data_IF_491490536907
#
_entry.id   IF_491490536907
#
_cell.length_a   1.000
_cell.length_b   1.000
_cell.length_c   1.000
_cell.angle_alpha   90.00
_cell.angle_beta   90.00
_cell.angle_gamma   90.00
#
_symmetry.space_group_name_H-M   'P 1'
#
loop_
_entity.id
_entity.type
_entity.pdbx_description
1 polymer ?
#
# COMPACT_ATOMS: atom_id res chain seq x y z
N UNK A 1 -29.16 -23.68 -6.28
CA UNK A 1 -29.67 -22.21 -5.76
C UNK A 1 -30.66 -22.57 -5.22
N UNK A 2 -30.61 -21.89 -4.14
CA UNK A 2 -32.04 -22.28 -3.12
C UNK A 2 -33.22 -21.16 -3.36
N UNK A 3 -34.10 -21.76 -3.40
CA UNK A 3 -35.26 -21.04 -4.16
C UNK A 3 -35.82 -19.94 -3.40
N UNK A 4 -35.69 -19.54 -2.12
CA UNK A 4 -35.76 -18.30 -1.48
C UNK A 4 -35.05 -17.49 -1.68
N UNK A 5 -33.92 -17.71 -2.32
CA UNK A 5 -32.88 -16.24 -2.80
C UNK A 5 -33.68 -15.93 -4.42
N UNK A 6 -34.35 -16.61 -4.87
CA UNK A 6 -35.06 -15.89 -6.59
C UNK A 6 -36.15 -14.94 -6.11
N UNK A 7 -36.51 -14.97 -5.05
CA UNK A 7 -37.71 -13.94 -4.39
C UNK A 7 -36.80 -12.68 -3.94
N UNK A 8 -35.41 -12.31 -3.57
CA UNK A 8 -35.04 -11.42 -2.83
C UNK A 8 -34.73 -10.13 -3.64
N UNK A 9 -35.18 -9.51 -3.31
CA UNK A 9 -35.08 -7.84 -4.48
C UNK A 9 -34.21 -6.83 -3.41
N UNK A 10 -33.11 -6.65 -4.31
CA UNK A 10 -32.17 -5.69 -3.48
C UNK A 10 -32.40 -4.11 -4.63
N UNK A 11 -33.32 -4.22 -5.67
CA UNK A 11 -33.06 -3.03 -6.64
C UNK A 11 -33.16 -1.28 -6.18
N UNK A 12 -33.75 -1.47 -4.21
CA UNK A 12 -33.20 -0.31 -3.81
C UNK A 12 -31.76 -0.04 -3.26
N UNK A 13 -31.48 -0.98 -3.27
CA UNK A 13 -29.90 -1.17 -2.43
C UNK A 13 -28.81 -0.71 -3.53
N UNK A 14 -29.27 -1.25 -4.79
CA UNK A 14 -28.37 -1.23 -6.05
C UNK A 14 -27.29 -0.31 -6.49
N UNK A 15 -27.61 1.13 -5.60
CA UNK A 15 -26.62 2.07 -6.20
C UNK A 15 -25.50 2.50 -4.73
N UNK A 16 -25.71 1.85 -3.76
CA UNK A 16 -25.02 1.92 -2.85
C UNK A 16 -24.33 0.48 -2.71
N UNK A 17 -24.41 -0.11 -3.22
CA UNK A 17 -24.13 -1.84 -3.79
C UNK A 17 -22.85 -1.37 -4.59
N UNK A 18 -22.84 -0.91 -5.69
CA UNK A 18 -22.41 -0.39 -6.88
C UNK A 18 -21.22 0.55 -6.05
N UNK A 19 -21.35 1.63 -5.69
CA UNK A 19 -20.62 2.22 -4.67
C UNK A 19 -19.44 1.89 -4.05
N UNK A 20 -20.03 0.65 -3.56
CA UNK A 20 -19.27 -0.11 -2.30
C UNK A 20 -18.04 -0.96 -3.04
N UNK A 21 -18.60 -1.84 -4.16
CA UNK A 21 -17.46 -2.49 -4.73
C UNK A 21 -17.03 -1.88 -5.71
N UNK A 22 -16.67 -0.31 -6.05
CA UNK A 22 -15.72 0.31 -6.11
C UNK A 22 -14.90 0.66 -5.28
N UNK A 23 -15.00 0.38 -3.73
CA UNK A 23 -14.04 0.78 -3.33
C UNK A 23 -13.36 -0.44 -2.87
N UNK A 24 -13.87 -2.19 -2.69
CA UNK A 24 -13.48 -2.83 -2.83
C UNK A 24 -11.87 -3.20 -3.17
N UNK A 25 -10.88 -2.65 -4.26
CA UNK A 25 -10.23 -2.31 -5.00
C UNK A 25 -9.27 -1.78 -3.98
N UNK A 26 -7.96 -3.27 -3.55
CA UNK A 26 -6.91 -2.81 -2.39
C UNK A 26 -6.12 -1.40 -3.55
N UNK A 27 -6.05 0.21 -2.29
CA UNK A 27 -5.10 1.14 -2.89
C UNK A 27 -3.29 0.89 -3.71
N UNK A 28 -3.15 -0.65 -2.69
CA UNK A 28 -1.62 -1.08 -3.13
C UNK A 28 -1.67 -1.88 -4.36
N UNK A 29 -2.18 -2.74 -4.62
CA UNK A 29 -2.61 -3.75 -5.82
C UNK A 29 -3.12 -3.41 -6.96
N UNK A 30 -4.36 -2.11 -6.75
CA UNK A 30 -5.18 -1.85 -7.57
C UNK A 30 -5.98 -2.69 -7.96
N UNK A 31 -6.50 -3.41 -7.63
CA UNK A 31 -7.58 -4.85 -7.49
C UNK A 31 -8.10 -5.75 -6.39
N UNK A 32 -9.24 -6.14 -6.65
CA UNK A 32 -10.02 -6.20 -5.52
C UNK A 32 -9.19 -8.07 -4.75
N UNK A 33 -9.04 -7.68 -3.97
CA UNK A 33 -8.14 -8.59 -3.03
C UNK A 33 -8.76 -10.14 -2.66
N UNK A 34 -8.03 -11.22 -2.97
CA UNK A 34 -8.00 -12.14 -3.24
C UNK A 34 -7.50 -12.66 -1.30
N UNK A 35 -7.28 -12.24 -0.65
CA UNK A 35 -6.91 -12.12 0.48
C UNK A 35 -6.98 -11.23 1.47
N UNK A 36 -7.77 -10.91 1.36
CA UNK A 36 -8.78 -9.52 1.79
C UNK A 36 -8.73 -9.81 3.49
N UNK A 37 -8.34 -8.04 4.13
CA UNK A 37 -8.00 -8.22 5.31
C UNK A 37 -8.77 -6.96 5.57
N UNK A 38 -9.26 -7.17 6.73
CA UNK A 38 -9.91 -5.47 7.31
C UNK A 38 -8.50 -4.61 7.68
N UNK A 39 -8.24 -3.36 7.43
CA UNK A 39 -7.50 -2.63 7.70
C UNK A 39 -8.01 -1.87 9.37
N UNK A 40 -6.49 -2.51 10.22
CA UNK A 40 -6.61 -1.41 11.60
C UNK A 40 -5.68 -0.13 11.23
N UNK A 41 -6.13 0.62 11.06
CA UNK A 41 -5.04 2.05 11.88
C UNK A 41 -5.39 2.46 12.90
N UNK A 42 -4.47 3.19 13.21
CA UNK A 42 -3.59 3.66 14.45
C UNK A 42 -4.68 4.60 14.87
N UNK A 43 -4.99 5.72 14.37
CA UNK A 43 -6.35 6.93 14.68
C UNK A 43 -6.89 6.78 14.17
N UNK A 44 -7.66 6.33 13.39
CA UNK A 44 -8.99 6.07 12.26
C UNK A 44 -9.88 5.04 11.86
N UNK A 45 -11.13 5.27 12.16
CA UNK A 45 -12.14 4.19 12.15
C UNK A 45 -12.85 4.28 10.99
N UNK A 46 -12.48 3.42 10.02
CA UNK A 46 -12.71 3.53 8.79
C UNK A 46 -12.86 1.75 8.47
N UNK A 47 -14.04 1.25 7.88
CA UNK A 47 -14.46 -0.43 7.15
C UNK A 47 -13.46 -0.11 6.31
N UNK A 48 -12.39 -0.56 5.98
CA UNK A 48 -11.66 -0.75 4.47
C UNK A 48 -10.95 -2.20 4.31
N UNK A 49 -11.22 -2.54 3.18
CA UNK A 49 -10.17 -4.06 2.75
C UNK A 49 -9.15 -4.35 1.76
N UNK A 50 -8.05 -4.72 2.05
CA UNK A 50 -6.58 -4.90 1.53
C UNK A 50 -6.43 -5.92 1.57
N UNK A 51 -5.28 -6.36 0.50
CA UNK A 51 -4.74 -7.92 0.29
C UNK A 51 -3.75 -7.84 1.75
N UNK A 52 -3.21 -8.57 2.11
CA UNK A 52 -2.67 -9.62 3.29
C UNK A 52 -1.50 -9.12 2.66
N UNK A 53 -0.95 -10.01 1.37
CA UNK A 53 -0.01 -9.94 0.72
C UNK A 53 0.47 -8.64 0.59
N UNK A 54 -0.44 -7.16 0.16
CA UNK A 54 0.34 -6.23 0.03
C UNK A 54 0.74 -5.27 1.41
N UNK A 55 0.21 -5.58 2.37
CA UNK A 55 0.42 -5.30 3.76
C UNK A 55 1.81 -5.80 4.02
N UNK A 56 2.09 -7.53 3.63
CA UNK A 56 3.38 -7.84 3.90
C UNK A 56 4.21 -7.36 3.02
N UNK A 57 4.03 -7.11 1.97
CA UNK A 57 5.10 -6.53 1.17
C UNK A 57 5.50 -5.41 1.13
N UNK A 58 4.50 -4.01 2.13
CA UNK A 58 4.96 -2.83 2.45
C UNK A 58 5.61 -2.99 3.95
N UNK A 59 4.89 -4.22 4.70
CA UNK A 59 5.77 -4.29 6.23
C UNK A 59 7.59 -4.49 5.72
N UNK A 60 7.59 -5.57 4.86
CA UNK A 60 9.16 -6.02 4.13
C UNK A 60 9.45 -5.10 3.25
N UNK A 61 8.87 -3.99 2.60
CA UNK A 61 9.91 -2.74 2.77
C UNK A 61 10.37 -1.73 3.74
N UNK A 62 9.84 -1.72 4.35
CA UNK A 62 9.65 -0.97 5.72
C UNK A 62 10.87 -1.58 6.78
N UNK A 63 10.72 -2.76 6.35
CA UNK A 63 12.29 -3.85 7.74
C UNK A 63 13.10 -3.08 6.72
N UNK A 64 13.69 -3.51 4.92
CA UNK A 64 14.46 -3.33 4.09
C UNK A 64 14.94 -1.96 5.25
N UNK A 65 14.03 -0.98 5.15
CA UNK A 65 14.59 0.38 5.53
C UNK A 65 15.38 0.25 6.71
N UNK A 66 14.81 0.07 7.68
CA UNK A 66 15.23 -0.66 9.38
C UNK A 66 16.66 -0.72 9.44
N UNK A 67 17.02 -1.94 8.16
CA UNK A 67 18.41 -2.94 7.88
C UNK A 67 18.91 -1.79 7.68
N UNK A 68 18.50 -1.10 6.38
CA UNK A 68 19.48 0.04 6.05
C UNK A 68 20.09 1.00 6.80
N UNK A 69 19.19 1.84 7.57
CA UNK A 69 19.34 2.91 8.46
C UNK A 69 20.35 2.01 10.03
N UNK A 70 20.15 0.65 10.01
CA UNK A 70 21.28 0.21 10.81
C UNK A 70 22.43 0.03 10.63
N UNK A 71 22.50 -0.18 9.42
CA UNK A 71 24.12 -0.31 9.04
C UNK A 71 24.97 0.71 8.45
N UNK A 72 24.09 1.94 8.43
CA UNK A 72 24.60 3.23 8.17
C UNK A 72 25.52 3.75 9.20
N UNK A 73 25.71 3.85 11.04
CA UNK A 73 26.62 4.04 11.61
C UNK A 73 27.53 2.93 11.62
N UNK A 74 27.93 2.30 11.24
CA UNK A 74 28.63 1.09 11.07
C UNK A 74 29.78 1.48 9.58
N UNK A 75 28.78 1.81 8.81
CA UNK A 75 30.13 2.44 8.05
C UNK A 75 31.10 3.50 7.56
N UNK A 76 32.13 3.64 8.07
CA UNK A 76 33.55 4.20 8.07
C UNK A 76 33.78 5.19 6.73
N UNK A 77 33.41 4.53 5.80
CA UNK A 77 33.58 5.15 4.52
C UNK A 77 32.61 6.39 4.15
N UNK A 78 31.71 6.38 4.79
CA UNK A 78 30.21 6.88 4.61
C UNK A 78 29.90 7.11 2.77
N UNK A 79 30.09 5.60 2.42
CA UNK A 79 29.61 5.32 0.61
C UNK A 79 29.76 3.99 0.32
N UNK A 80 30.08 3.38 1.54
CA UNK A 80 29.99 1.55 1.25
C UNK A 80 28.51 1.29 0.92
N UNK A 81 27.35 1.65 1.26
CA UNK A 81 25.79 1.39 1.17
C UNK A 81 25.82 1.86 -0.69
N UNK A 82 26.41 2.64 -1.11
CA UNK A 82 25.96 2.86 -2.26
C UNK A 82 27.04 2.92 -3.51
N UNK A 83 28.05 2.65 -3.21
CA UNK A 83 29.39 1.81 -3.99
C UNK A 83 28.83 0.89 -4.55
N UNK A 84 28.20 -0.14 -4.03
CA UNK A 84 27.99 -1.29 -4.44
C UNK A 84 26.81 -1.59 -4.85
N UNK A 85 26.20 -0.34 -5.51
CA UNK A 85 25.13 -0.19 -6.27
C UNK A 85 25.70 -0.54 -7.69
N UNK A 86 25.20 -1.48 -8.64
CA UNK A 86 25.31 -1.57 -10.15
C UNK A 86 25.15 -0.78 -11.35
N UNK A 87 24.53 0.62 -10.53
CA UNK A 87 23.96 1.42 -11.40
C UNK A 87 25.06 2.81 -11.62
N UNK A 88 25.72 2.90 -13.10
CA UNK A 88 26.53 3.63 -13.52
C UNK A 88 25.99 4.14 -14.75
N UNK A 89 26.00 5.44 -15.18
CA UNK A 89 25.51 6.17 -16.47
C UNK A 89 26.82 5.88 -17.54
N UNK A 90 27.82 5.96 -17.06
CA UNK A 90 29.02 6.46 -17.86
C UNK A 90 30.26 5.37 -17.77
N UNK A 91 30.98 4.53 -18.63
CA UNK A 91 31.94 3.54 -18.42
C UNK A 91 33.06 4.15 -17.82
N UNK A 92 33.36 5.25 -17.59
CA UNK A 92 34.48 5.74 -16.86
C UNK A 92 34.18 6.08 -15.29
N UNK A 93 32.66 6.29 -15.13
CA UNK A 93 32.44 6.22 -14.09
C UNK A 93 32.20 4.86 -12.77
N UNK A 94 31.88 3.46 -13.70
CA UNK A 94 32.33 2.41 -13.61
C UNK A 94 33.84 2.46 -13.21
N UNK A 95 34.67 2.77 -13.22
CA UNK A 95 36.17 2.20 -13.22
C UNK A 95 36.53 3.37 -11.76
N UNK A 96 35.57 4.71 -11.75
CA UNK A 96 35.91 5.72 -10.76
C UNK A 96 35.30 4.86 -9.54
N UNK A 97 34.02 4.11 -9.62
CA UNK A 97 33.54 3.65 -8.91
C UNK A 97 34.23 1.81 -7.91
N UNK A 98 35.28 1.46 -8.79
CA UNK A 98 35.32 0.45 -8.99
C UNK A 98 36.81 0.89 -7.97
N UNK A 99 37.54 2.07 -7.97
CA UNK A 99 38.66 2.35 -7.54
C UNK A 99 37.98 2.56 -5.77
N UNK A 100 36.73 3.48 -5.55
CA UNK A 100 36.34 3.67 -4.58
C UNK A 100 35.97 2.54 -3.89
N UNK A 101 34.80 1.40 -4.46
CA UNK A 101 34.81 -0.17 -4.22
C UNK A 101 35.85 -0.83 -3.27
N UNK A 102 37.43 -0.94 -3.87
CA UNK A 102 38.43 -1.28 -3.40
C UNK A 102 38.69 -0.75 -2.16
N UNK A 103 39.04 0.46 -2.07
CA UNK A 103 38.81 1.42 -0.96
C UNK A 103 38.84 1.10 0.33
N UNK A 104 36.73 0.94 0.01
CA UNK A 104 36.44 0.94 1.10
C UNK A 104 36.01 -0.56 1.82
N UNK A 105 36.54 -1.76 0.45
CA UNK A 105 36.96 -3.09 0.85
C UNK A 105 38.25 -3.01 1.84
N UNK A 106 39.07 -2.64 1.89
CA UNK A 106 40.65 -2.06 2.39
C UNK A 106 40.07 -1.93 4.26
N UNK A 107 39.05 -1.66 4.14
CA UNK A 107 38.58 -0.93 5.48
C UNK A 107 38.97 0.38 6.13
N UNK A 108 39.22 1.47 4.60
CA UNK A 108 39.85 2.94 4.79
C UNK A 108 38.23 3.49 5.11
N UNK A 109 38.98 4.60 6.19
CA UNK A 109 37.70 5.24 6.15
C UNK A 109 37.64 6.54 5.71
N UNK A 110 36.56 7.69 5.45
CA UNK A 110 36.24 8.60 4.80
C UNK A 110 37.54 9.75 4.84
N UNK A 111 38.36 9.77 6.13
CA UNK A 111 39.25 10.95 5.92
C UNK A 111 40.50 10.22 5.06
N UNK A 112 41.11 8.62 4.84
CA UNK A 112 41.88 7.75 4.28
C UNK A 112 41.28 8.11 3.08
N UNK A 113 40.10 7.50 2.63
CA UNK A 113 39.64 7.76 0.97
C UNK A 113 39.86 8.78 0.84
N UNK A 114 39.18 9.88 1.03
CA UNK A 114 39.59 11.84 0.45
C UNK A 114 41.24 12.02 0.24
N UNK A 115 41.98 11.55 1.16
CA UNK A 115 43.29 11.83 1.31
C UNK A 115 43.88 10.79 0.03
N UNK A 116 43.92 9.51 -0.65
CA UNK A 116 44.24 8.62 -1.37
C UNK A 116 43.52 9.13 -2.80
N UNK A 117 42.21 9.62 -3.01
CA UNK A 117 41.76 10.54 -3.90
C UNK A 117 42.49 11.75 -4.25
N UNK A 118 42.39 12.33 -3.49
CA UNK A 118 43.57 13.55 -3.77
C UNK A 118 44.76 13.59 -4.42
N UNK A 119 45.06 12.72 -3.53
CA UNK A 119 46.86 12.06 -3.92
C UNK A 119 47.12 11.40 -5.12
N UNK A 120 46.17 10.66 -5.38
CA UNK A 120 45.94 10.23 -6.49
C UNK A 120 45.69 11.24 -8.14
N UNK A 121 44.25 12.16 -7.88
CA UNK A 121 44.26 13.13 -8.88
C UNK A 121 44.97 13.87 -9.17
N UNK A 122 45.98 14.44 -7.76
CA UNK A 122 46.95 15.74 -8.04
C UNK A 122 47.68 15.40 -8.78
N UNK A 123 48.50 13.95 -8.70
CA UNK A 123 49.64 13.46 -8.89
C UNK A 123 49.87 13.01 -10.45
N UNK A 124 47.97 12.79 -10.73
CA UNK A 124 48.06 12.33 -12.26
C UNK A 124 47.95 13.66 -12.86
N UNK A 125 47.53 14.33 -12.49
CA UNK A 125 47.31 16.00 -13.13
C UNK A 125 48.92 16.47 -13.37
N UNK A 126 49.33 16.27 -12.67
CA UNK A 126 50.57 16.99 -12.74
C UNK A 126 51.62 15.89 -13.51
N UNK A 127 51.39 14.36 -13.43
CA UNK A 127 52.01 13.85 -14.72
C UNK A 127 51.41 14.07 -15.68
N UNK A 128 50.41 14.33 -16.02
CA UNK A 128 49.84 14.74 -17.68
C UNK A 128 50.13 15.65 -17.73
N UNK A 129 50.26 17.33 -17.12
CA UNK A 129 50.75 18.69 -17.50
C UNK A 129 52.40 18.24 -17.84
N UNK A 130 53.36 17.42 -17.01
CA UNK A 130 54.56 17.29 -17.27
C UNK A 130 54.91 16.30 -18.79
N UNK A 131 53.81 15.79 -18.89
CA UNK A 131 54.09 14.63 -19.89
C UNK A 131 54.34 15.47 -21.30
N UNK A 132 53.92 16.59 -21.92
CA UNK A 132 53.47 16.87 -22.64
C UNK A 132 55.30 17.39 -22.96
N UNK A 133 55.83 18.02 -22.40
CA UNK A 133 57.27 18.29 -22.19
C UNK A 133 58.19 17.26 -22.05
N UNK A 134 58.09 16.36 -21.19
CA UNK A 134 59.09 15.30 -20.58
C UNK A 134 58.00 13.92 -19.89
N UNK A 135 57.98 12.88 -20.58
CA UNK A 135 57.56 11.36 -20.73
C UNK A 135 58.28 10.79 -19.41
N UNK A 136 59.47 10.97 -19.47
CA UNK A 136 60.30 10.24 -18.44
C UNK A 136 59.89 10.91 -17.23
N UNK A 137 60.00 12.26 -17.14
CA UNK A 137 59.24 12.91 -15.80
C UNK A 137 58.06 12.37 -15.35
N UNK A 138 57.08 12.52 -16.36
CA UNK A 138 55.51 12.14 -16.29
C UNK A 138 55.71 10.58 -15.45
N UNK A 139 56.29 9.61 -16.13
CA UNK A 139 56.37 8.33 -15.31
C UNK A 139 56.56 8.34 -14.29
N UNK A 140 58.15 9.11 -13.83
CA UNK A 140 58.52 8.91 -12.53
C UNK A 140 57.46 9.26 -11.29
N UNK A 141 57.03 10.57 -11.36
CA UNK A 141 55.55 10.91 -10.42
C UNK A 141 54.54 9.86 -10.00
N UNK A 142 54.16 8.85 -11.96
CA UNK A 142 53.33 7.61 -11.96
C UNK A 142 53.88 6.57 -10.76
N UNK A 143 55.01 6.13 -10.87
CA UNK A 143 55.54 5.10 -10.33
C UNK A 143 55.80 6.05 -9.12
N UNK A 144 55.86 7.24 -8.65
CA UNK A 144 55.59 8.01 -7.26
C UNK A 144 54.18 7.59 -6.42
N UNK A 145 53.28 8.04 -6.76
CA UNK A 145 51.98 7.74 -6.77
C UNK A 145 51.75 5.75 -6.54
N UNK A 146 52.30 5.50 -7.41
CA UNK A 146 52.10 3.53 -7.09
C UNK A 146 52.31 3.49 -5.54
N UNK A 147 53.29 4.31 -5.11
CA UNK A 147 53.95 4.08 -3.57
C UNK A 147 53.30 4.60 -2.85
N UNK A 148 52.74 5.56 -2.99
CA UNK A 148 51.61 6.30 -2.09
C UNK A 148 50.61 5.33 -1.39
N UNK A 149 50.65 4.55 -0.79
CA UNK A 149 49.42 3.86 -0.50
C UNK A 149 50.53 2.38 -0.04
N UNK A 150 49.23 1.31 0.54
CA UNK A 150 49.72 -0.37 0.48
C UNK A 150 50.06 -0.56 -0.95
N UNK A 151 50.48 -1.96 -1.44
CA UNK A 151 50.81 -2.43 -2.20
C UNK A 151 49.74 -2.77 -3.33
N UNK A 152 48.53 -2.09 -2.80
CA UNK A 152 46.97 -2.47 -3.03
C UNK A 152 46.31 -1.04 -3.96
N UNK A 153 47.27 0.05 -3.83
CA UNK A 153 47.17 1.51 -4.18
C UNK A 153 47.40 1.11 -5.57
N UNK A 154 48.69 0.92 -6.21
CA UNK A 154 49.80 0.81 -7.56
C UNK A 154 48.47 0.45 -8.77
N UNK A 155 47.60 -0.33 -8.72
CA UNK A 155 46.37 -1.11 -10.05
C UNK A 155 45.28 0.11 -9.81
N UNK A 156 45.00 0.60 -9.02
CA UNK A 156 44.39 2.10 -9.01
C UNK A 156 44.54 3.25 -10.03
N UNK A 157 45.88 3.49 -9.73
CA UNK A 157 46.61 4.52 -10.05
C UNK A 157 46.95 4.36 -12.17
N UNK A 158 47.35 3.18 -12.27
CA UNK A 158 47.06 2.90 -13.63
C UNK A 158 45.88 2.51 -13.85
N UNK A 159 44.49 2.26 -13.89
CA UNK A 159 43.17 2.41 -14.00
C UNK A 159 43.06 3.79 -14.16
N UNK A 160 43.49 4.89 -13.16
CA UNK A 160 42.75 6.07 -13.43
C UNK A 160 43.44 6.87 -14.28
N UNK A 161 44.74 6.29 -14.42
CA UNK A 161 45.97 6.81 -15.57
C UNK A 161 45.28 6.44 -17.07
N UNK A 162 45.14 5.62 -17.15
CA UNK A 162 44.08 5.00 -18.46
C UNK A 162 42.63 5.96 -18.66
N UNK A 163 42.05 5.98 -17.80
CA UNK A 163 41.02 6.67 -17.70
C UNK A 163 41.15 7.81 -17.93
N UNK A 164 41.86 8.99 -17.51
CA UNK A 164 42.49 10.24 -18.03
C UNK A 164 43.08 10.19 -18.94
N UNK A 165 44.16 9.35 -20.19
CA UNK A 165 44.25 9.25 -21.22
C UNK A 165 43.09 8.90 -22.69
N UNK A 166 42.22 8.67 -21.94
CA UNK A 166 40.92 8.13 -22.75
C UNK A 166 40.18 8.94 -22.71
N UNK A 167 39.30 9.32 -21.54
CA UNK A 167 38.61 10.26 -21.60
C UNK A 167 38.24 11.45 -22.64
N UNK A 168 37.28 11.37 -23.57
CA UNK A 168 37.17 12.47 -23.93
C UNK A 168 36.45 14.19 -23.10
N UNK A 169 37.29 15.13 -22.92
CA UNK A 169 37.51 15.99 -21.96
C UNK A 169 36.23 17.05 -21.92
N UNK A 170 35.58 16.89 -23.04
CA UNK A 170 34.74 18.32 -23.74
C UNK A 170 33.25 17.75 -23.35
N UNK A 171 33.19 16.39 -22.28
CA UNK A 171 31.84 15.57 -21.89
C UNK A 171 31.24 15.48 -20.64
N UNK A 172 31.91 16.81 -19.66
CA UNK A 172 31.16 16.57 -18.05
C UNK A 172 32.10 15.29 -16.99
N UNK A 173 33.31 15.13 -17.82
CA UNK A 173 34.41 14.21 -17.35
C UNK A 173 34.23 14.17 -15.51
N UNK A 174 34.16 14.10 -14.48
CA UNK A 174 34.21 14.11 -13.50
C UNK A 174 35.57 13.37 -12.78
N UNK A 175 36.31 14.02 -11.95
CA UNK A 175 37.54 13.33 -10.89
C UNK A 175 37.36 12.61 -10.46
N UNK A 176 38.08 11.51 -9.73
CA UNK A 176 38.07 10.87 -8.44
C UNK A 176 37.29 11.37 -7.60
N UNK A 177 37.53 12.62 -6.72
CA UNK A 177 37.61 13.13 -5.81
C UNK A 177 35.90 14.18 -5.57
N UNK A 178 35.69 14.10 -7.26
CA UNK A 178 34.88 14.84 -7.56
C UNK A 178 33.63 14.18 -7.55
N UNK A 179 33.63 12.44 -7.77
CA UNK A 179 32.77 10.90 -7.77
C UNK A 179 32.79 10.60 -6.39
N UNK A 180 33.89 10.78 -5.93
CA UNK A 180 33.54 10.32 -4.08
C UNK A 180 32.83 11.08 -3.46
N UNK A 181 32.85 12.52 -3.34
CA UNK A 181 31.98 13.80 -2.73
C UNK A 181 30.54 13.38 -3.63
N UNK A 182 30.01 13.01 -4.89
CA UNK A 182 28.37 12.78 -5.24
C UNK A 182 28.36 11.08 -4.60
N UNK A 183 28.97 10.23 -4.14
CA UNK A 183 28.74 9.38 -3.41
C UNK A 183 28.11 9.23 -1.80
N UNK A 184 29.43 9.94 -1.35
CA UNK A 184 28.71 10.61 -0.28
C UNK A 184 27.45 11.41 0.14
N UNK A 185 27.56 12.60 -1.01
CA UNK A 185 25.98 13.03 -0.79
C UNK A 185 24.46 11.79 -1.09
N UNK A 186 24.83 11.11 -2.44
CA UNK A 186 23.97 10.17 -2.61
C UNK A 186 23.21 9.00 -1.41
N UNK A 187 24.39 8.53 -0.63
CA UNK A 187 24.05 7.59 0.57
C UNK A 187 23.25 8.64 1.75
N UNK A 188 23.72 9.88 2.16
CA UNK A 188 23.24 10.91 2.92
C UNK A 188 21.77 10.94 2.24
N UNK A 189 21.60 11.20 1.37
CA UNK A 189 20.25 11.40 0.59
C UNK A 189 19.43 10.11 0.98
N UNK A 190 20.06 9.13 0.16
CA UNK A 190 19.10 7.41 -0.09
C UNK A 190 19.35 7.27 2.01
N UNK A 191 19.86 7.65 3.09
CA UNK A 191 19.67 7.23 4.19
C UNK A 191 18.56 8.02 4.99
N UNK A 192 18.29 9.77 4.02
CA UNK A 192 17.10 10.27 4.76
C UNK A 192 16.45 9.66 4.01
N UNK A 193 15.82 9.33 3.05
CA UNK A 193 14.94 9.13 2.11
C UNK A 193 14.28 7.76 3.01
N UNK A 194 15.12 6.82 3.62
CA UNK A 194 14.70 5.62 4.38
C UNK A 194 13.99 6.04 5.18
N UNK A 195 14.82 6.98 6.34
CA UNK A 195 14.51 7.50 7.36
C UNK A 195 12.63 8.29 7.20
N UNK A 196 12.77 9.01 6.35
CA UNK A 196 11.83 9.46 6.07
C UNK A 196 10.37 8.65 5.51
N UNK A 197 10.46 7.26 4.79
CA UNK A 197 9.62 6.15 4.95
C UNK A 197 9.02 5.40 6.08
N UNK A 198 10.61 5.49 7.47
CA UNK A 198 10.10 5.14 8.38
C UNK A 198 8.91 6.51 9.64
N UNK A 199 8.64 7.10 8.72
CA UNK A 199 7.86 8.03 10.06
C UNK A 199 6.66 8.63 9.19
N UNK A 200 5.47 8.72 9.70
CA UNK A 200 4.24 9.47 9.31
C UNK A 200 4.67 10.95 8.87
N UNK A 201 3.27 11.01 8.78
CA UNK A 201 3.25 13.20 8.39
C UNK A 201 3.14 13.78 9.62
N UNK A 202 3.26 13.04 10.63
CA UNK A 202 3.35 14.10 12.22
C UNK A 202 4.18 13.89 12.66
N UNK A 203 5.07 13.51 11.96
CA UNK A 203 6.96 12.92 12.23
C UNK A 203 7.07 12.01 13.07
N UNK A 204 6.20 11.46 13.38
CA UNK A 204 6.38 10.06 14.60
C UNK A 204 6.97 8.90 14.11
N UNK A 205 7.58 8.00 14.39
CA UNK A 205 8.63 6.35 13.96
C UNK A 205 7.57 5.65 14.38
N UNK A 206 7.67 4.58 13.14
CA UNK A 206 6.60 3.63 12.55
C UNK A 206 7.37 2.89 13.64
N UNK A 207 6.00 1.89 14.52
CA UNK A 207 6.61 0.61 14.48
C UNK A 207 6.81 -0.32 14.15
N UNK A 208 7.52 -1.40 13.89
CA UNK A 208 7.66 -3.16 13.19
C UNK A 208 6.12 -3.36 12.68
N UNK A 209 5.44 -3.64 13.44
CA UNK A 209 4.17 -4.06 12.89
C UNK A 209 3.14 -2.72 12.06
N UNK A 210 3.66 -1.63 11.60
CA UNK A 210 3.44 -0.62 10.94
C UNK A 210 3.90 -0.25 9.45
N UNK A 211 2.73 -0.13 9.26
CA UNK A 211 3.03 0.68 7.36
C UNK A 211 1.91 2.03 6.84
N UNK A 212 2.70 2.65 6.59
CA UNK A 212 1.68 3.75 5.76
C UNK A 212 1.01 3.58 4.76
N UNK A 213 -0.93 3.29 4.46
CA UNK A 213 -1.88 3.42 3.62
C UNK A 213 -1.19 4.79 2.53
N UNK A 214 -0.72 3.42 0.98
CA UNK A 214 -0.16 4.74 0.03
C UNK A 214 -1.38 5.68 -0.26
N UNK A 215 -2.80 5.55 -0.41
CA UNK A 215 -3.82 6.15 -0.70
C UNK A 215 -4.00 7.22 0.45
N UNK A 216 -4.06 7.02 1.57
CA UNK A 216 -4.82 8.04 2.83
C UNK A 216 -3.44 8.63 3.84
N UNK A 217 -2.18 7.88 3.07
CA UNK A 217 -1.05 7.88 4.36
C UNK A 217 -1.49 8.18 5.75
N UNK A 218 -2.59 6.75 6.04
CA UNK A 218 -2.44 6.66 7.33
C UNK A 218 -2.03 5.90 8.01
N UNK A 219 -1.52 5.49 9.00
CA UNK A 219 -1.05 4.81 9.71
C UNK A 219 -1.51 3.39 9.66
N UNK A 220 -1.07 2.08 9.11
CA UNK A 220 -1.77 0.73 9.75
C UNK A 220 -0.90 -0.31 10.27
N UNK A 221 -1.83 -0.81 11.17
CA UNK A 221 -0.75 -1.51 12.01
C UNK A 221 -1.32 -3.08 10.95
N UNK A 222 -0.25 -3.40 10.51
CA UNK A 222 -0.27 -4.50 9.68
C UNK A 222 -0.51 -6.10 10.30
N UNK A 223 0.37 -6.06 11.18
CA UNK A 223 -0.23 -7.67 12.13
C UNK A 223 -1.72 -7.62 12.72
N UNK A 224 -2.22 -6.74 13.04
CA UNK A 224 -3.45 -6.39 13.48
C UNK A 224 -4.38 -6.80 12.33
N UNK A 225 -4.22 -6.09 11.14
CA UNK A 225 -4.88 -6.10 9.87
C UNK A 225 -4.63 -7.73 9.38
N UNK A 226 -3.45 -8.23 9.11
CA UNK A 226 -3.73 -9.68 9.08
C UNK A 226 -4.21 -10.64 9.69
N UNK A 227 -4.35 -10.69 10.49
CA UNK A 227 -4.90 -11.59 12.18
C UNK A 227 -6.72 -11.12 11.65
N UNK A 228 -7.32 -10.54 10.92
CA UNK A 228 -8.60 -10.35 10.28
C UNK A 228 -9.11 -10.89 9.26
N UNK A 229 -7.95 -11.74 8.46
CA UNK A 229 -8.43 -12.67 6.93
C UNK A 229 -9.68 -13.80 7.05
N UNK A 230 -9.60 -14.53 8.22
CA UNK A 230 -10.85 -15.32 7.90
C UNK A 230 -12.49 -14.48 8.34
N UNK A 231 -12.37 -13.64 8.58
CA UNK A 231 -13.38 -12.68 9.07
C UNK A 231 -13.98 -11.27 7.64
N UNK A 232 -12.53 -11.45 7.36
CA UNK A 232 -12.78 -10.23 6.11
C UNK A 232 -12.94 -11.08 4.54
N UNK A 233 -12.24 -12.45 4.88
CA UNK A 233 -12.62 -13.49 3.48
C UNK A 233 -14.84 -13.41 3.22
N UNK A 234 -14.64 -14.07 4.98
CA UNK A 234 -16.16 -13.87 4.84
C UNK A 234 -17.42 -12.79 4.35
N UNK A 235 -16.43 -11.45 4.87
CA UNK A 235 -17.54 -10.75 4.94
C UNK A 235 -17.49 -10.14 2.97
N UNK A 236 -16.37 -10.39 2.07
CA UNK A 236 -16.11 -10.21 1.12
C UNK A 236 -17.22 -10.85 0.08
N UNK A 237 -17.24 -12.23 1.00
CA UNK A 237 -17.88 -13.39 0.26
C UNK A 237 -20.26 -12.94 0.28
N UNK A 238 -19.92 -12.24 1.29
CA UNK A 238 -21.30 -11.64 1.80
C UNK A 238 -21.64 -10.39 0.67
N UNK A 239 -20.63 -9.41 0.49
CA UNK A 239 -20.93 -8.43 -0.50
C UNK A 239 -21.29 -9.37 -1.76
N UNK A 240 -20.25 -9.88 -2.59
CA UNK A 240 -19.79 -10.71 -3.39
C UNK A 240 -21.27 -11.15 -3.86
N UNK A 241 -22.11 -11.51 -3.44
CA UNK A 241 -23.22 -12.46 -3.18
C UNK A 241 -24.46 -10.85 -2.87
N UNK A 242 -24.62 -10.69 -1.98
CA UNK A 242 -25.11 -8.95 -2.52
C UNK A 242 -25.34 -8.49 -3.82
N UNK A 243 -23.93 -8.03 -4.40
CA UNK A 243 -24.15 -7.45 -5.59
C UNK A 243 -24.75 -8.54 -6.87
N UNK A 244 -24.60 -9.68 -6.99
CA UNK A 244 -24.87 -10.83 -7.78
C UNK A 244 -26.48 -10.86 -7.16
N UNK A 245 -27.00 -10.71 -6.04
CA UNK A 245 -28.90 -10.44 -6.08
C UNK A 245 -29.16 -8.82 -6.23
N UNK A 246 -28.54 -7.96 -6.41
CA UNK A 246 -28.86 -7.03 -6.95
C UNK A 246 -28.57 -6.47 -8.51
N UNK A 247 -27.80 -7.66 -9.14
CA UNK A 247 -27.39 -7.44 -10.31
C UNK A 247 -26.76 -6.73 -11.36
N UNK A 248 -25.67 -6.58 -10.34
CA UNK A 248 -24.53 -5.14 -10.06
C UNK A 248 -23.80 -5.78 -11.45
N UNK A 249 -23.50 -4.82 -12.77
CA UNK A 249 -22.97 -4.77 -13.63
C UNK A 249 -21.37 -3.98 -13.11
N UNK A 250 -20.10 -4.80 -12.95
CA UNK A 250 -19.20 -4.38 -12.92
C UNK A 250 -17.84 -5.20 -12.57
N UNK A 251 -17.18 -4.53 -13.87
CA UNK A 251 -15.64 -5.51 -14.53
C UNK A 251 -15.09 -6.20 -13.72
N UNK A 252 -14.63 -5.45 -12.62
CA UNK A 252 -13.34 -5.33 -11.81
C UNK A 252 -14.00 -6.59 -10.63
N UNK A 253 -15.75 -6.43 -10.26
CA UNK A 253 -15.92 -7.80 -9.75
C UNK A 253 -15.91 -9.34 -10.81
N UNK A 254 -16.47 -9.01 -11.39
CA UNK A 254 -16.75 -9.95 -13.10
C UNK A 254 -14.77 -10.54 -13.21
N UNK A 255 -14.15 -9.89 -13.50
CA UNK A 255 -12.91 -10.10 -13.15
C UNK A 255 -12.56 -11.17 -11.96
N UNK A 256 -12.62 -10.70 -10.91
CA UNK A 256 -12.05 -11.15 -9.88
C UNK A 256 -13.31 -12.02 -9.02
N UNK A 257 -14.21 -12.44 -9.35
CA UNK A 257 -15.11 -13.91 -9.74
C UNK A 257 -14.35 -14.74 -10.60
N UNK A 258 -14.45 -13.90 -11.92
CA UNK A 258 -13.82 -15.24 -12.61
C UNK A 258 -12.45 -16.28 -12.63
N UNK A 259 -11.39 -15.18 -11.34
CA UNK A 259 -10.03 -15.61 -10.93
C UNK A 259 -10.50 -16.88 -9.77
N UNK A 260 -11.93 -16.44 -9.87
CA UNK A 260 -11.75 -17.33 -8.08
C UNK A 260 -12.49 -19.02 -8.35
N UNK A 261 -12.67 -20.37 -7.62
CA UNK A 261 -12.53 -21.34 -7.50
C UNK A 261 -14.01 -21.42 -8.65
N UNK A 262 -13.96 -22.76 -9.33
CA UNK A 262 -15.10 -22.96 -10.27
C UNK A 262 -17.26 -22.56 -9.32
N UNK A 263 -16.54 -22.49 -7.68
CA UNK A 263 -17.36 -22.90 -6.81
C UNK A 263 -17.92 -22.02 -6.16
N UNK A 264 -17.04 -20.83 -6.49
CA UNK A 264 -16.90 -19.49 -5.29
C UNK A 264 -18.46 -18.95 -5.00
N UNK A 265 -19.09 -18.60 -6.12
CA UNK A 265 -20.71 -18.15 -6.08
C UNK A 265 -21.85 -19.15 -5.37
N UNK A 266 -21.46 -20.57 -5.11
CA UNK A 266 -22.16 -21.03 -4.52
C UNK A 266 -21.95 -21.22 -2.91
N UNK A 267 -20.29 -21.05 -2.57
CA UNK A 267 -19.80 -20.75 -1.31
C UNK A 267 -20.29 -18.87 -0.70
N UNK A 268 -20.03 -18.45 -1.18
CA UNK A 268 -21.24 -17.00 -1.10
C UNK A 268 -22.61 -17.35 -0.73
N UNK A 269 -22.84 -17.87 -1.51
CA UNK A 269 -24.96 -18.05 -1.16
C UNK A 269 -25.26 -19.40 -0.17
N UNK A 270 -23.76 -19.99 0.30
CA UNK A 270 -24.11 -21.07 1.21
C UNK A 270 -23.70 -19.97 2.92
N UNK A 271 -22.63 -18.84 2.65
CA UNK A 271 -22.23 -18.53 4.03
C UNK A 271 -23.51 -17.48 4.15
N UNK A 272 -24.30 -16.77 2.65
CA UNK A 272 -25.68 -16.02 3.07
C UNK A 272 -26.74 -17.32 3.92
N UNK A 273 -26.50 -18.11 3.71
CA UNK A 273 -27.84 -19.10 4.38
C UNK A 273 -26.96 -19.01 5.73
N UNK A 274 -26.08 -19.24 6.14
CA UNK A 274 -25.73 -19.50 7.13
C UNK A 274 -25.77 -18.29 7.78
N UNK A 275 -25.60 -16.90 7.62
CA UNK A 275 -25.66 -15.53 8.14
C UNK A 275 -27.14 -15.02 8.26
N UNK A 276 -28.02 -15.76 7.46
CA UNK A 276 -29.33 -15.34 7.89
C UNK A 276 -30.04 -16.06 8.88
N UNK A 277 -29.79 -17.43 9.15
CA UNK A 277 -29.88 -18.38 9.90
C UNK A 277 -29.39 -18.08 11.37
N UNK A 278 -28.64 -17.52 11.19
CA UNK A 278 -27.73 -16.72 12.86
C UNK A 278 -26.62 -15.74 12.42
N UNK A 279 -26.70 -14.87 12.48
CA UNK A 279 -25.73 -13.47 12.00
C UNK A 279 -24.70 -13.33 13.19
N UNK A 280 -24.85 -14.11 14.26
CA UNK A 280 -23.61 -14.15 15.27
C UNK A 280 -22.61 -15.73 15.06
N UNK A 281 -23.00 -16.24 14.35
CA UNK A 281 -21.59 -17.08 14.00
C UNK A 281 -20.60 -16.67 13.22
N UNK A 282 -21.05 -15.41 12.25
CA UNK A 282 -19.99 -15.01 11.70
C UNK A 282 -19.11 -14.21 12.62
N UNK A 283 -19.21 -13.65 13.72
CA UNK A 283 -18.42 -12.86 14.50
C UNK A 283 -18.24 -11.64 14.20
N UNK A 284 -18.62 -10.56 13.72
CA UNK A 284 -18.60 -10.01 13.06
C UNK A 284 -18.50 -8.45 13.84
N UNK A 285 -17.77 -7.43 13.66
CA UNK A 285 -18.37 -6.30 14.40
C UNK A 285 -19.23 -5.31 14.94
N UNK A 286 -20.31 -4.94 15.43
CA UNK A 286 -21.20 -3.82 15.19
C UNK A 286 -20.82 -2.94 13.95
N UNK A 287 -19.75 -2.57 14.12
CA UNK A 287 -19.82 -1.61 12.60
C UNK A 287 -19.85 -2.50 11.07
N UNK A 288 -19.23 -3.59 11.00
CA UNK A 288 -19.43 -4.55 10.20
C UNK A 288 -20.53 -4.89 9.60
N UNK A 289 -21.76 -4.88 11.05
CA UNK A 289 -23.08 -5.73 10.98
C UNK A 289 -23.88 -4.49 10.38
N UNK A 290 -23.67 -3.26 10.96
CA UNK A 290 -24.13 -1.72 10.34
C UNK A 290 -23.82 -1.53 9.12
N UNK A 291 -22.64 -1.93 8.62
CA UNK A 291 -22.03 -1.61 6.87
C UNK A 291 -23.08 -3.00 6.26
N UNK A 292 -22.90 -3.77 6.37
CA UNK A 292 -24.11 -5.28 5.63
C UNK A 292 -25.09 -4.72 5.48
N UNK A 293 -25.72 -3.99 6.64
CA UNK A 293 -27.36 -3.59 6.79
C UNK A 293 -27.50 -2.43 6.21
N UNK A 294 -26.19 -1.38 5.66
CA UNK A 294 -26.52 -0.44 4.96
C UNK A 294 -26.31 -0.73 3.37
N UNK A 295 -26.01 -1.95 3.02
CA UNK A 295 -26.19 -2.87 1.67
C UNK A 295 -27.31 -3.67 1.57
N UNK A 296 -28.20 -3.77 2.48
CA UNK A 296 -29.17 -4.19 2.42
C UNK A 296 -29.73 -5.50 2.78
N UNK A 297 -28.97 -5.77 3.52
CA UNK A 297 -28.78 -7.36 4.30
C UNK A 297 -29.70 -7.22 5.64
N UNK A 298 -30.68 -6.08 5.69
CA UNK A 298 -31.81 -6.58 6.94
C UNK A 298 -33.10 -6.56 5.72
N UNK A 299 -33.21 -6.28 4.44
CA UNK A 299 -34.06 -6.21 3.57
C UNK A 299 -33.93 -8.27 3.53
N UNK A 300 -32.95 -8.46 3.16
CA UNK A 300 -32.56 -9.72 2.47
C UNK A 300 -33.13 -11.33 4.17
N UNK A 301 -32.63 -10.25 5.34
CA UNK A 301 -32.98 -11.19 6.43
C UNK A 301 -34.72 -10.83 6.30
N UNK A 302 -35.21 -10.13 6.71
CA UNK A 302 -36.88 -9.64 6.29
C UNK A 302 -37.76 -10.67 5.41
N UNK A 303 -36.94 -10.45 4.07
CA UNK A 303 -38.13 -11.27 3.25
C UNK A 303 -37.49 -13.24 3.40
N UNK A 304 -35.91 -13.50 3.87
CA UNK A 304 -36.12 -14.62 4.37
C UNK A 304 -36.76 -15.51 5.41
N UNK A 305 -37.42 -14.33 6.25
CA UNK A 305 -38.21 -14.96 7.62
C UNK A 305 -39.43 -14.80 7.01
N UNK A 306 -39.87 -13.91 6.23
CA UNK A 306 -41.43 -14.11 5.54
C UNK A 306 -41.75 -15.36 4.89
N UNK A 307 -40.72 -15.74 4.04
CA UNK A 307 -40.44 -17.28 2.97
C UNK A 307 -40.92 -18.19 4.04
N UNK A 308 -39.85 -18.04 5.48
CA UNK A 308 -39.81 -19.01 5.88
C UNK A 308 -40.80 -19.82 7.04
N UNK A 309 -42.09 -18.64 7.28
CA UNK A 309 -42.87 -18.50 7.93
C UNK A 309 -44.06 -19.21 6.71
N UNK A 310 -43.96 -18.75 5.39
CA UNK A 310 -45.17 -19.12 4.40
C UNK A 310 -44.98 -20.69 4.27
N UNK A 311 -43.70 -20.87 4.57
CA UNK A 311 -43.30 -22.51 4.40
C UNK A 311 -43.72 -23.45 5.23
N UNK A 312 -43.42 -22.49 6.37
CA UNK A 312 -43.74 -23.49 7.77
C UNK A 312 -45.40 -22.95 8.10
N UNK A 313 -45.89 -22.46 7.68
CA UNK A 313 -47.74 -22.31 7.47
C UNK A 313 -48.55 -23.11 6.58
N UNK A 314 -47.95 -23.53 5.14
CA UNK A 314 -48.05 -24.05 3.99
C UNK A 314 -48.19 -26.07 4.36
N UNK A 315 -47.03 -26.24 5.25
CA UNK A 315 -46.99 -27.31 6.10
C UNK A 315 -48.20 -27.83 7.03
N UNK A 316 -48.86 -26.73 7.71
CA UNK A 316 -49.85 -27.24 8.65
C UNK A 316 -50.73 -26.73 8.28
N UNK A 317 -51.05 -26.31 7.33
CA UNK A 317 -52.37 -26.41 6.42
C UNK A 317 -52.67 -27.58 5.90
N UNK A 318 -51.41 -28.54 4.80
CA UNK A 318 -51.65 -29.64 4.96
C UNK A 318 -52.03 -31.03 5.73
N UNK A 319 -51.61 -30.62 6.91
CA UNK A 319 -51.75 -31.28 8.12
C UNK A 319 -53.02 -31.66 8.49
N UNK A 320 -53.92 -30.62 8.22
CA UNK A 320 -55.38 -30.12 8.22
C UNK A 320 -56.04 -30.43 7.18
N UNK A 321 -56.18 -30.78 6.25
CA UNK A 321 -56.67 -31.04 4.70
C UNK A 321 -57.18 -32.84 4.70
N UNK A 322 -56.93 -33.34 5.73
CA UNK A 322 -57.33 -34.54 5.64
C UNK A 322 -58.22 -35.40 5.92
N UNK A 323 -58.85 -34.45 6.80
CA UNK A 323 -60.25 -34.53 7.70
C UNK A 323 -61.40 -33.80 6.83
N UNK A 324 -62.27 -35.08 6.40
CA UNK A 324 -63.49 -34.66 5.93
C UNK A 324 -64.74 -34.01 6.48
N UNK A 325 -65.78 -33.73 5.96
CA UNK A 325 -66.30 -32.29 5.72
C UNK A 325 -67.47 -31.89 6.30
N UNK A 326 -68.05 -30.55 6.67
CA UNK A 326 -69.32 -30.27 7.29
C UNK A 326 -70.08 -29.03 6.88
N UNK A 327 -70.73 -29.51 5.45
CA UNK A 327 -72.45 -28.19 5.28
C UNK A 327 -72.12 -26.66 5.81
N UNK A 328 -72.39 -25.84 5.02
CA UNK A 328 -73.79 -24.74 5.05
C UNK A 328 -74.02 -23.78 6.51
N UNK A 329 -73.31 -22.34 6.95
CA UNK A 329 -74.58 -21.75 6.80
C UNK A 329 -74.28 -20.06 6.63
N UNK A 330 -75.31 -19.69 6.28
CA UNK A 330 -74.70 -18.08 5.27
C UNK A 330 -74.87 -17.20 6.45
N UNK A 331 -74.47 -15.68 5.89
CA UNK A 331 -74.84 -14.52 6.76
C UNK A 331 -73.66 -13.97 7.48
N UNK A 332 -73.16 -12.84 6.77
CA UNK A 332 -73.60 -11.09 6.94
C UNK A 332 -72.49 -10.54 5.89
N UNK A 333 -73.29 -9.46 5.59
CA UNK A 333 -72.69 -8.22 5.51
C UNK A 333 -71.73 -7.43 6.53
N UNK A 334 -70.80 -6.53 5.91
CA UNK A 334 -70.66 -5.09 6.45
C UNK A 334 -69.32 -4.86 5.76
N UNK A 335 -69.37 -3.33 4.65
CA UNK A 335 -68.59 -2.69 4.72
C UNK A 335 -67.79 -1.93 4.99
N UNK A 336 -66.22 -1.44 4.84
CA UNK A 336 -66.04 -0.06 5.70
C UNK A 336 -64.85 0.41 4.19
N UNK A 337 -65.16 1.26 4.07
CA UNK A 337 -64.44 2.63 3.09
C UNK A 337 -63.98 3.48 3.87
N UNK A 338 -63.34 3.79 3.13
CA UNK A 338 -62.34 5.45 3.49
C UNK A 338 -61.66 6.00 4.23
N UNK A 339 -60.81 6.56 4.27
CA UNK A 339 -59.20 7.17 3.21
C UNK A 339 -58.68 8.46 3.84
N UNK A 340 -57.44 8.59 3.81
CA UNK A 340 -56.62 9.56 3.95
C UNK A 340 -55.39 9.17 3.49
N UNK A 341 -54.67 9.74 2.51
CA UNK A 341 -54.42 11.08 1.57
C UNK A 341 -53.02 12.06 2.61
N UNK A 342 -51.96 11.53 1.91
CA UNK A 342 -50.48 12.88 1.99
C UNK A 342 -50.42 12.97 3.61
N UNK A 343 -49.04 12.55 4.12
CA UNK A 343 -47.93 13.74 3.57
C UNK A 343 -46.40 13.55 3.03
N UNK A 344 -46.10 13.64 1.83
CA UNK A 344 -44.99 14.01 1.49
C UNK A 344 -43.47 14.67 2.83
N UNK A 345 -43.02 14.03 2.80
CA UNK A 345 -41.58 13.96 3.40
C UNK A 345 -40.17 13.84 2.81
N UNK A 346 -40.06 15.10 1.94
CA UNK A 346 -39.03 15.25 1.50
C UNK A 346 -37.47 14.86 2.02
N UNK A 347 -36.64 14.02 0.81
CA UNK A 347 -35.23 13.82 1.06
C UNK A 347 -34.25 14.14 1.55
N UNK A 348 -34.12 13.75 2.00
CA UNK A 348 -32.04 14.08 2.09
C UNK A 348 -31.18 13.56 1.41
N UNK A 349 -30.60 14.80 0.97
CA UNK A 349 -29.36 14.69 0.32
C UNK A 349 -28.30 14.10 0.44
N UNK A 350 -27.54 13.80 -0.86
CA UNK A 350 -26.39 13.14 -1.49
C UNK A 350 -25.36 12.90 -0.01
N UNK A 351 -25.82 12.11 0.14
CA UNK A 351 -23.91 11.44 0.92
C UNK A 351 -22.54 11.17 0.50
N UNK A 352 -21.84 12.62 1.06
CA UNK A 352 -20.64 12.78 0.79
C UNK A 352 -20.02 12.32 1.18
N UNK A 353 -19.71 10.95 0.94
CA UNK A 353 -18.00 9.53 1.36
C UNK A 353 -16.90 10.07 1.09
N UNK A 354 -16.65 11.47 1.28
CA UNK A 354 -15.10 12.18 1.92
C UNK A 354 -15.50 13.50 2.48
N UNK A 355 -15.40 13.62 3.55
CA UNK A 355 -14.53 14.94 4.31
C UNK A 355 -13.29 14.32 4.33
N UNK A 356 -12.93 15.10 3.59
CA UNK A 356 -11.09 16.00 3.33
C UNK A 356 -11.14 16.77 4.39
N UNK A 357 -10.41 16.88 5.65
CA UNK A 357 -10.40 17.52 6.65
C UNK A 357 -10.31 19.21 5.87
N UNK A 358 -10.95 19.98 6.08
CA UNK A 358 -10.77 21.20 5.74
C UNK A 358 -9.12 21.89 6.95
N UNK A 359 -8.40 22.17 5.64
CA UNK A 359 -7.55 22.65 6.69
C UNK A 359 -8.25 23.71 7.78
N UNK A 360 -7.92 23.25 9.13
CA UNK A 360 -7.65 24.82 9.65
C UNK A 360 -6.89 25.63 9.06
N UNK A 361 -7.59 26.92 8.65
CA UNK A 361 -6.76 28.41 8.20
C UNK A 361 -6.50 28.77 10.40
N UNK A 362 -5.53 28.75 10.73
CA UNK A 362 -5.28 29.25 11.97
C UNK A 362 -4.42 30.42 11.64
N UNK A 363 -4.98 31.56 11.34
CA UNK A 363 -3.97 32.90 11.93
C UNK A 363 -3.31 33.57 11.49
N UNK A 364 -3.53 34.30 10.65
CA UNK A 364 -2.01 35.36 10.84
C UNK A 364 -2.06 35.93 12.57
N UNK A 365 -1.07 36.11 12.58
CA UNK A 365 -0.57 37.08 13.83
C UNK A 365 0.74 37.66 13.11
N UNK A 366 0.70 39.08 12.85
CA UNK A 366 1.05 40.20 12.66
C UNK A 366 2.35 40.35 13.89
N UNK A 367 3.60 40.08 13.55
CA UNK A 367 4.71 40.86 14.45
C UNK A 367 5.28 41.42 13.47
N UNK A 368 5.18 42.76 13.53
CA UNK A 368 5.49 43.76 13.56
C UNK A 368 6.92 43.89 14.39
N UNK A 369 8.39 43.41 13.91
CA UNK A 369 9.50 43.86 14.33
C UNK A 369 10.18 45.05 13.48
N UNK A 370 9.79 46.12 14.09
CA UNK A 370 10.83 47.69 13.78
C UNK A 370 12.33 47.28 14.33
N UNK A 371 12.99 47.87 13.30
CA UNK A 371 14.61 48.43 12.96
C UNK A 371 14.22 49.74 13.73
N UNK A 372 14.90 49.60 14.99
CA UNK A 372 15.76 50.60 15.47
C UNK A 372 17.39 50.11 16.14
N UNK A 373 18.04 50.69 15.55
CA UNK A 373 19.95 51.40 15.47
C UNK A 373 20.76 50.33 15.81
#
# INVERSE_FOLDING_TARGET
MYKWLENIDLSSFSAQIEDFVNHLVDPASLMIPDDPVFVSYRQFEQLRLMSANSLQEMSKQMEESRQYIAKAPQDKSEIALVVQNNSTDKPYEAELKNILRFLVEDGKDKAQIRMICNAINGGLIMAHMVAKQNEEAAMTIINRLKQIGDNNVAPLVDEYWKILQSSDKTSGFKLLPQYLEELIIQQAVELESHRKKLRDDSGEDLTKDEVICPLTRQVINASNSRATQPHATQFMMLIVVLAQLAKIKNSELDEFISTQEHDYINKCFELLQQYVKDPQQLSFTTQQHKFLNQLGMNKVLQQWKTQSDLEHHSVRTEDKENSEPKTISSDSVEKNKNSSVEKSLQSPSSCRFFKLAPKTEATEKTLSHAYTS
#
